data_IF_616766935531
#
_entry.id   IF_616766935531
#
_cell.length_a   1.000
_cell.length_b   1.000
_cell.length_c   1.000
_cell.angle_alpha   90.00
_cell.angle_beta   90.00
_cell.angle_gamma   90.00
#
_symmetry.space_group_name_H-M   'P 1'
#
loop_
_entity.id
_entity.type
_entity.pdbx_description
1 polymer ?
#
# COMPACT_ATOMS: atom_id res chain seq x y z
N UNK A 1 8.78 -47.46 -71.62
CA UNK A 1 7.35 -47.81 -71.61
C UNK A 1 6.62 -48.22 -70.54
N UNK A 2 6.63 -46.66 -69.46
CA UNK A 2 5.74 -46.97 -68.42
C UNK A 2 4.97 -47.23 -67.97
N UNK A 3 4.72 -48.62 -67.12
CA UNK A 3 3.50 -49.35 -66.69
C UNK A 3 2.98 -47.91 -65.91
N UNK A 4 1.82 -47.93 -66.49
CA UNK A 4 0.46 -46.98 -66.18
C UNK A 4 -0.50 -48.31 -64.95
N UNK A 5 -0.39 -47.50 -63.61
CA UNK A 5 -0.86 -48.53 -63.07
C UNK A 5 -2.41 -48.86 -63.30
N UNK A 6 -2.66 -49.72 -63.28
CA UNK A 6 -4.19 -50.64 -63.17
C UNK A 6 -5.02 -49.69 -62.54
N UNK A 7 -6.15 -49.57 -63.05
CA UNK A 7 -7.26 -48.30 -62.34
C UNK A 7 -7.64 -49.42 -61.23
N UNK A 8 -7.90 -49.45 -59.84
CA UNK A 8 -8.11 -49.90 -59.01
C UNK A 8 -9.84 -50.71 -59.65
N UNK A 9 -10.41 -51.50 -59.14
CA UNK A 9 -11.16 -52.73 -59.64
C UNK A 9 -12.08 -51.93 -58.85
N UNK A 10 -13.34 -51.78 -59.32
CA UNK A 10 -14.58 -51.45 -58.71
C UNK A 10 -15.30 -51.68 -57.10
N UNK A 11 -14.69 -52.78 -56.87
CA UNK A 11 -15.13 -53.46 -55.14
C UNK A 11 -13.91 -52.63 -54.53
N UNK A 12 -12.50 -52.28 -55.13
CA UNK A 12 -11.57 -51.86 -54.60
C UNK A 12 -11.73 -50.35 -53.59
N UNK A 13 -12.92 -49.38 -54.91
CA UNK A 13 -13.51 -48.15 -54.88
C UNK A 13 -14.21 -48.13 -53.54
N UNK A 14 -15.44 -49.20 -53.64
CA UNK A 14 -16.25 -49.53 -52.50
C UNK A 14 -16.03 -49.75 -51.51
N UNK A 15 -14.75 -49.99 -51.31
CA UNK A 15 -14.79 -50.56 -49.75
C UNK A 15 -13.69 -49.40 -49.34
N UNK A 16 -12.87 -48.48 -50.36
CA UNK A 16 -12.27 -47.17 -49.61
C UNK A 16 -13.03 -46.30 -49.29
N UNK A 17 -14.39 -46.10 -50.14
CA UNK A 17 -15.49 -45.45 -49.70
C UNK A 17 -16.19 -45.76 -48.60
N UNK A 18 -16.48 -46.97 -47.87
CA UNK A 18 -16.77 -47.81 -46.81
C UNK A 18 -16.16 -47.44 -45.86
N UNK A 19 -14.98 -47.24 -45.63
CA UNK A 19 -13.73 -46.91 -44.89
C UNK A 19 -14.13 -45.44 -44.35
N UNK A 20 -13.59 -44.76 -45.52
CA UNK A 20 -14.20 -43.11 -45.37
C UNK A 20 -15.02 -42.74 -44.84
N UNK A 21 -15.97 -43.37 -45.07
CA UNK A 21 -17.71 -43.20 -44.24
C UNK A 21 -17.39 -43.47 -42.69
N UNK A 22 -16.89 -44.54 -42.51
CA UNK A 22 -16.59 -44.79 -41.19
C UNK A 22 -15.76 -43.99 -40.09
N UNK A 23 -14.61 -43.29 -41.20
CA UNK A 23 -13.74 -42.69 -40.31
C UNK A 23 -14.23 -41.14 -40.35
N UNK A 24 -15.06 -40.79 -41.49
CA UNK A 24 -15.88 -39.31 -41.00
C UNK A 24 -16.95 -39.43 -39.85
N UNK A 25 -17.53 -41.34 -39.83
CA UNK A 25 -18.53 -41.17 -38.25
C UNK A 25 -18.03 -41.42 -37.12
N UNK A 26 -16.37 -41.24 -37.20
CA UNK A 26 -15.33 -41.53 -35.94
C UNK A 26 -15.13 -40.20 -35.61
N UNK A 27 -15.06 -39.31 -36.70
CA UNK A 27 -14.46 -38.32 -36.71
C UNK A 27 -15.62 -37.31 -36.47
N UNK A 28 -16.47 -37.38 -36.54
CA UNK A 28 -17.97 -36.59 -36.27
C UNK A 28 -17.77 -36.56 -34.64
N UNK A 29 -17.85 -38.30 -33.91
CA UNK A 29 -18.13 -38.71 -33.23
C UNK A 29 -16.65 -37.85 -31.97
N UNK A 30 -15.90 -38.28 -32.28
CA UNK A 30 -14.72 -37.33 -31.93
C UNK A 30 -15.03 -35.90 -31.65
N UNK A 31 -16.03 -35.25 -32.48
CA UNK A 31 -15.94 -33.80 -32.70
C UNK A 31 -17.07 -33.34 -31.39
N UNK A 32 -18.38 -34.20 -31.29
CA UNK A 32 -19.21 -34.00 -30.14
C UNK A 32 -18.57 -33.97 -29.03
N UNK A 33 -17.27 -35.06 -28.83
CA UNK A 33 -16.58 -34.78 -27.68
C UNK A 33 -16.04 -33.79 -26.98
N UNK A 34 -16.15 -32.27 -27.85
CA UNK A 34 -14.94 -31.29 -27.73
C UNK A 34 -15.66 -30.00 -27.09
N UNK A 35 -17.56 -30.41 -26.62
CA UNK A 35 -18.19 -29.91 -25.97
C UNK A 35 -19.08 -30.67 -24.67
N UNK A 36 -18.16 -31.65 -24.22
CA UNK A 36 -18.89 -32.60 -23.71
C UNK A 36 -18.77 -32.08 -22.29
N UNK A 37 -19.88 -32.25 -20.87
CA UNK A 37 -20.37 -31.96 -19.86
C UNK A 37 -20.26 -33.19 -19.15
N UNK A 38 -19.45 -32.59 -17.86
CA UNK A 38 -19.63 -33.82 -16.66
C UNK A 38 -20.54 -33.30 -16.13
N UNK A 39 -22.02 -34.24 -16.16
CA UNK A 39 -22.89 -34.66 -15.50
C UNK A 39 -22.76 -34.19 -13.74
N UNK A 40 -23.79 -34.33 -12.64
CA UNK A 40 -23.85 -34.39 -11.09
C UNK A 40 -22.76 -35.61 -10.52
N UNK A 41 -22.38 -36.79 -11.23
CA UNK A 41 -21.59 -37.85 -10.67
C UNK A 41 -20.37 -37.27 -10.80
N UNK A 42 -19.93 -36.09 -11.64
CA UNK A 42 -18.23 -35.69 -11.67
C UNK A 42 -17.14 -36.45 -12.18
N UNK A 43 -16.30 -36.08 -11.88
CA UNK A 43 -14.78 -36.83 -12.37
C UNK A 43 -14.33 -37.17 -11.55
N UNK A 44 -13.90 -38.72 -11.05
CA UNK A 44 -12.90 -39.15 -10.54
C UNK A 44 -11.95 -39.85 -11.36
N UNK A 45 -10.25 -39.20 -10.49
CA UNK A 45 -9.53 -39.96 -10.97
C UNK A 45 -8.60 -40.81 -9.94
N UNK A 46 -8.01 -41.78 -10.21
CA UNK A 46 -7.80 -42.68 -9.37
C UNK A 46 -6.58 -43.53 -9.29
N UNK A 47 -5.65 -44.36 -8.48
CA UNK A 47 -4.30 -44.57 -8.97
C UNK A 47 -3.27 -43.37 -9.66
N UNK A 48 -3.23 -42.28 -9.26
CA UNK A 48 -1.99 -41.76 -9.64
C UNK A 48 -2.48 -41.25 -11.25
N UNK A 49 -3.54 -41.39 -11.87
CA UNK A 49 -4.14 -40.67 -13.45
C UNK A 49 -3.88 -38.85 -13.16
N UNK A 50 -4.28 -38.27 -14.15
CA UNK A 50 -3.89 -36.97 -13.96
C UNK A 50 -5.11 -36.33 -15.14
N UNK A 51 -5.40 -35.16 -14.73
CA UNK A 51 -5.99 -34.61 -15.71
C UNK A 51 -5.09 -32.92 -16.08
N UNK A 52 -4.77 -32.93 -17.29
CA UNK A 52 -4.22 -32.05 -17.85
C UNK A 52 -4.51 -31.24 -18.72
N UNK A 53 -4.69 -29.63 -18.95
CA UNK A 53 -5.33 -29.05 -19.56
C UNK A 53 -4.17 -27.99 -20.25
N UNK A 54 -3.80 -28.40 -21.39
CA UNK A 54 -3.18 -27.21 -22.50
C UNK A 54 -3.69 -26.51 -22.64
N UNK A 55 -2.40 -24.85 -23.03
CA UNK A 55 -3.45 -24.16 -23.29
C UNK A 55 -4.42 -23.36 -22.61
N UNK A 56 -4.60 -23.88 -20.82
CA UNK A 56 -5.00 -23.01 -20.15
C UNK A 56 -5.18 -21.67 -19.72
N UNK A 57 -6.32 -21.20 -19.76
CA UNK A 57 -6.41 -19.70 -19.24
C UNK A 57 -6.80 -19.91 -17.36
N UNK A 58 -7.95 -19.22 -17.34
CA UNK A 58 -8.16 -19.74 -15.81
C UNK A 58 -9.14 -20.51 -15.47
N UNK A 59 -8.45 -20.94 -14.19
CA UNK A 59 -9.50 -21.95 -13.30
C UNK A 59 -10.41 -21.28 -13.03
N UNK A 60 -11.88 -21.69 -12.74
CA UNK A 60 -13.32 -21.25 -12.54
C UNK A 60 -13.90 -22.50 -11.44
N UNK A 61 -14.21 -22.24 -10.52
CA UNK A 61 -14.45 -23.00 -9.19
C UNK A 61 -16.47 -22.28 -8.66
N UNK A 62 -17.61 -22.63 -8.99
CA UNK A 62 -18.29 -21.61 -8.42
C UNK A 62 -18.88 -22.62 -7.05
N UNK A 63 -18.19 -22.54 -5.99
CA UNK A 63 -18.18 -23.05 -4.97
C UNK A 63 -16.80 -22.85 -4.21
N UNK A 64 -17.12 -23.43 -3.33
CA UNK A 64 -15.44 -24.02 -2.15
C UNK A 64 -14.41 -24.71 -3.43
N UNK A 65 -12.98 -24.19 -3.15
CA UNK A 65 -11.94 -24.61 -3.96
C UNK A 65 -11.47 -25.61 -2.90
N UNK A 66 -10.83 -26.74 -2.26
CA UNK A 66 -9.94 -27.75 -1.86
C UNK A 66 -8.89 -28.44 -2.53
N UNK A 67 -7.59 -27.95 -2.69
CA UNK A 67 -6.27 -28.62 -3.32
C UNK A 67 -5.48 -29.18 -2.32
N UNK A 68 -4.94 -30.67 -2.21
CA UNK A 68 -4.60 -31.12 -1.25
C UNK A 68 -3.34 -31.57 -1.96
N UNK A 69 -2.63 -30.55 -1.74
CA UNK A 69 -1.16 -30.28 -2.84
C UNK A 69 -1.07 -28.86 -3.17
N UNK A 70 -0.02 -28.84 -4.18
CA UNK A 70 0.54 -27.43 -5.26
C UNK A 70 -0.89 -27.45 -6.24
N UNK A 71 -0.81 -26.29 -6.36
CA UNK A 71 -1.87 -25.56 -7.23
C UNK A 71 -0.53 -24.89 -8.50
N UNK A 72 -0.61 -25.18 -9.30
CA UNK A 72 -0.16 -23.92 -10.40
C UNK A 72 -1.45 -23.95 -11.44
N UNK A 73 -1.38 -22.64 -11.80
CA UNK A 73 -2.48 -22.27 -12.44
C UNK A 73 -1.66 -21.23 -13.62
N UNK A 74 -0.20 -21.65 -14.72
CA UNK A 74 0.41 -20.56 -15.12
C UNK A 74 -0.11 -19.79 -16.35
N UNK A 75 -0.33 -18.51 -15.89
CA UNK A 75 -0.89 -17.20 -16.82
C UNK A 75 -1.83 -16.92 -16.62
N UNK A 76 -2.90 -18.11 -15.90
CA UNK A 76 -4.16 -17.57 -15.62
C UNK A 76 -4.69 -17.39 -14.28
N UNK A 77 -5.80 -17.21 -13.84
CA UNK A 77 -5.67 -16.97 -12.06
C UNK A 77 -6.57 -17.90 -11.87
N UNK A 78 -6.89 -17.86 -10.43
CA UNK A 78 -8.12 -18.99 -9.73
C UNK A 78 -8.80 -18.42 -9.11
N UNK A 79 -10.63 -18.29 -10.06
CA UNK A 79 -11.67 -17.92 -9.36
C UNK A 79 -12.70 -18.90 -8.60
N UNK A 80 -12.75 -18.56 -7.73
CA UNK A 80 -13.59 -18.89 -6.40
C UNK A 80 -14.59 -18.09 -6.11
N UNK A 81 -16.13 -18.61 -6.21
CA UNK A 81 -17.01 -18.06 -5.66
C UNK A 81 -17.43 -18.13 -3.95
N UNK A 82 -16.57 -19.04 -3.49
CA UNK A 82 -16.53 -19.56 -2.13
C UNK A 82 -15.03 -19.25 -1.57
N UNK A 83 -14.48 -20.31 -0.75
CA UNK A 83 -13.51 -20.12 0.01
C UNK A 83 -12.41 -21.21 -0.66
N UNK A 84 -11.25 -20.40 -0.56
CA UNK A 84 -9.74 -21.45 -1.29
C UNK A 84 -9.13 -22.04 0.26
N UNK A 85 -8.97 -23.24 0.03
CA UNK A 85 -7.92 -24.26 1.01
C UNK A 85 -6.97 -24.81 0.22
N UNK A 86 -5.50 -24.51 0.14
CA UNK A 86 -4.52 -25.62 -0.22
C UNK A 86 -3.80 -25.80 0.89
N UNK A 87 -3.16 -26.87 1.05
CA UNK A 87 -2.34 -27.66 1.80
C UNK A 87 -0.98 -27.31 1.50
N UNK A 88 -0.68 -27.30 -0.11
CA UNK A 88 1.01 -26.54 -0.47
C UNK A 88 0.69 -24.93 -1.05
N UNK A 89 1.38 -24.87 -2.24
CA UNK A 89 1.81 -23.58 -2.89
C UNK A 89 0.62 -23.49 -3.79
N UNK A 90 0.64 -22.69 -3.53
CA UNK A 90 -0.54 -21.71 -4.52
C UNK A 90 -0.01 -20.59 -5.67
N UNK A 91 -0.01 -20.84 -6.90
CA UNK A 91 0.59 -19.97 -8.11
C UNK A 91 0.12 -19.92 -8.81
N UNK A 92 -0.28 -18.32 -9.58
CA UNK A 92 -1.14 -18.16 -10.52
C UNK A 92 -0.69 -16.43 -10.78
N UNK A 93 -1.65 -16.27 -12.18
CA UNK A 93 -1.72 -14.76 -12.29
C UNK A 93 -2.55 -13.94 -11.20
N UNK A 94 -3.70 -14.53 -10.70
CA UNK A 94 -4.31 -13.82 -10.08
C UNK A 94 -4.66 -15.07 -8.58
N UNK A 95 -5.25 -14.70 -7.51
CA UNK A 95 -6.24 -15.37 -6.73
C UNK A 95 -7.06 -14.29 -6.31
N UNK A 96 -8.24 -14.45 -6.63
CA UNK A 96 -9.62 -13.93 -6.79
C UNK A 96 -10.76 -14.64 -6.20
N UNK A 97 -11.50 -14.69 -5.07
CA UNK A 97 -12.09 -15.33 -4.01
C UNK A 97 -13.24 -13.91 -3.53
N UNK A 98 -14.01 -14.55 -3.17
CA UNK A 98 -15.28 -13.82 -2.25
C UNK A 98 -15.13 -14.16 -1.17
N UNK A 99 -14.88 -15.88 -1.19
CA UNK A 99 -13.91 -15.75 0.87
C UNK A 99 -12.97 -15.78 1.21
N UNK A 100 -12.50 -16.56 2.40
CA UNK A 100 -11.19 -16.35 2.59
C UNK A 100 -10.23 -17.72 1.43
N UNK A 101 -8.91 -17.12 1.67
CA UNK A 101 -8.30 -17.82 1.12
C UNK A 101 -7.16 -18.38 2.26
N UNK A 102 -6.86 -19.51 2.36
CA UNK A 102 -6.45 -20.08 3.35
C UNK A 102 -5.00 -21.39 2.76
N UNK A 103 -3.90 -20.42 2.43
CA UNK A 103 -2.76 -21.34 2.02
C UNK A 103 -1.71 -21.82 2.75
N UNK A 104 -1.49 -22.69 3.25
CA UNK A 104 -0.29 -23.50 4.14
C UNK A 104 1.27 -23.02 3.29
N UNK A 105 1.21 -23.20 2.12
CA UNK A 105 2.73 -23.32 1.50
C UNK A 105 3.00 -21.49 1.43
N UNK A 106 3.45 -21.39 0.50
CA UNK A 106 3.70 -20.48 -0.44
C UNK A 106 2.39 -19.56 -1.51
N UNK A 107 2.08 -18.40 -1.39
CA UNK A 107 1.04 -18.43 -1.90
C UNK A 107 1.42 -16.95 -3.14
N UNK A 108 1.69 -17.15 -4.51
CA UNK A 108 2.62 -16.53 -5.94
C UNK A 108 1.29 -16.49 -6.50
N UNK A 109 0.78 -14.81 -6.51
CA UNK A 109 -0.19 -14.10 -7.50
C UNK A 109 0.08 -13.04 -7.58
N UNK A 110 -0.23 -12.52 -9.15
CA UNK A 110 0.09 -11.31 -9.52
C UNK A 110 -0.73 -9.88 -9.01
N UNK A 111 -2.11 -10.48 -8.03
CA UNK A 111 -2.86 -9.82 -7.73
C UNK A 111 -3.44 -10.87 -7.08
N UNK A 112 -3.86 -10.77 -5.40
CA UNK A 112 -4.58 -11.09 -4.14
C UNK A 112 -6.37 -10.46 -3.75
N UNK A 113 -7.51 -10.64 -4.38
CA UNK A 113 -8.58 -9.67 -4.26
C UNK A 113 -9.46 -10.62 -3.48
N UNK A 114 -9.23 -10.97 -2.16
CA UNK A 114 -9.94 -11.87 -1.26
C UNK A 114 -10.86 -10.62 -0.30
N UNK A 115 -11.73 -11.51 0.72
CA UNK A 115 -12.33 -10.68 1.75
C UNK A 115 -11.47 -10.81 2.96
N UNK A 116 -10.95 -11.40 3.47
CA UNK A 116 -9.49 -11.04 4.38
C UNK A 116 -8.12 -11.86 4.08
N UNK A 117 -7.46 -11.04 4.01
CA UNK A 117 -5.72 -11.33 3.95
C UNK A 117 -5.00 -11.23 5.77
N UNK A 118 -4.60 -12.23 6.20
CA UNK A 118 -4.25 -12.50 7.57
C UNK A 118 -3.21 -13.52 7.24
N UNK A 119 -1.61 -12.28 7.55
CA UNK A 119 -0.18 -13.31 7.57
C UNK A 119 0.16 -12.98 9.10
N UNK A 120 0.87 -14.45 9.58
CA UNK A 120 1.45 -14.42 11.04
C UNK A 120 2.90 -14.00 10.60
N UNK A 121 3.41 -13.69 9.65
CA UNK A 121 4.93 -12.83 9.23
C UNK A 121 4.63 -11.25 8.73
N UNK A 122 5.50 -10.88 8.44
CA UNK A 122 5.50 -9.74 8.09
C UNK A 122 5.31 -9.65 6.34
N UNK A 123 4.18 -8.55 6.48
CA UNK A 123 3.34 -8.13 4.83
C UNK A 123 4.10 -7.26 4.52
N UNK A 124 5.03 -7.48 3.17
CA UNK A 124 5.88 -6.58 2.43
C UNK A 124 5.24 -5.71 0.82
N UNK A 125 5.73 -5.34 0.70
CA UNK A 125 5.27 -4.66 -0.90
C UNK A 125 6.76 -4.86 -1.73
N UNK A 126 6.84 -4.90 -2.90
CA UNK A 126 7.76 -5.49 -3.63
C UNK A 126 8.67 -5.10 -3.41
N UNK A 127 10.27 -5.46 -3.69
CA UNK A 127 11.29 -4.92 -3.79
C UNK A 127 12.01 -4.27 -2.24
N UNK A 128 11.79 -5.34 -1.18
CA UNK A 128 12.30 -4.60 0.03
C UNK A 128 11.47 -4.59 1.40
N UNK A 129 9.92 -4.00 0.89
CA UNK A 129 8.77 -3.76 2.32
C UNK A 129 8.35 -2.36 1.24
N UNK A 130 8.40 -1.90 0.23
CA UNK A 130 8.31 -0.83 -0.28
C UNK A 130 6.77 -1.18 -1.11
N UNK A 131 5.65 -0.46 -0.59
CA UNK A 131 4.32 -0.12 -1.49
C UNK A 131 4.43 0.93 -2.30
N UNK A 132 4.96 0.66 -3.23
CA UNK A 132 5.30 2.18 -4.55
C UNK A 132 4.09 2.82 -4.70
N UNK A 133 2.54 2.33 -4.67
CA UNK A 133 1.43 2.98 -4.67
C UNK A 133 0.97 3.31 -2.89
N UNK A 134 1.94 3.46 -2.40
CA UNK A 134 1.35 3.61 -0.79
C UNK A 134 0.08 2.34 -0.06
N UNK A 135 0.14 2.65 1.39
CA UNK A 135 -0.82 1.86 2.30
C UNK A 135 -2.15 2.69 2.12
N UNK A 136 -2.99 2.45 1.57
CA UNK A 136 -4.20 3.25 1.66
C UNK A 136 -5.32 2.34 2.92
N UNK A 137 -5.48 2.62 4.11
CA UNK A 137 -6.25 2.28 4.92
C UNK A 137 -7.93 3.15 5.15
N UNK A 138 -8.78 3.05 4.71
CA UNK A 138 -10.29 3.91 4.90
C UNK A 138 -10.66 3.86 6.15
N UNK A 139 -10.16 2.80 6.54
CA UNK A 139 -10.59 3.09 8.10
C UNK A 139 -9.40 3.94 9.22
N UNK A 140 -8.78 3.90 8.52
CA UNK A 140 -7.68 4.34 9.61
C UNK A 140 -7.94 6.13 10.07
N UNK A 141 -8.59 6.98 9.23
CA UNK A 141 -9.37 8.33 9.54
C UNK A 141 -10.77 7.90 10.16
N UNK A 142 -11.73 7.11 10.42
CA UNK A 142 -12.87 6.86 11.01
C UNK A 142 -12.83 6.04 11.85
N UNK A 143 -11.73 5.19 12.66
CA UNK A 143 -11.13 4.61 13.62
C UNK A 143 -11.04 5.69 14.63
N UNK A 144 -11.40 5.65 16.02
CA UNK A 144 -10.90 6.26 17.43
C UNK A 144 -10.22 5.77 17.58
N UNK A 145 -8.96 5.83 18.17
CA UNK A 145 -7.84 4.97 18.59
C UNK A 145 -8.02 5.57 20.06
N UNK A 146 -8.37 6.11 19.95
CA UNK A 146 -8.76 6.91 21.38
C UNK A 146 -9.08 6.04 22.92
N UNK A 147 -9.45 4.96 22.75
CA UNK A 147 -9.64 3.54 23.87
C UNK A 147 -8.90 3.03 23.86
N UNK A 148 -8.28 2.87 25.54
CA UNK A 148 -7.84 1.98 26.47
C UNK A 148 -6.06 2.29 25.98
N UNK A 149 -5.27 2.80 25.37
CA UNK A 149 -3.73 2.54 25.69
C UNK A 149 -3.32 3.75 25.56
N UNK A 150 -1.96 3.95 25.40
CA UNK A 150 -0.62 5.01 25.50
C UNK A 150 -0.98 5.23 23.55
N UNK A 151 -0.95 6.50 23.14
CA UNK A 151 -0.90 6.52 21.03
C UNK A 151 0.67 6.80 21.42
N UNK A 152 1.42 6.70 20.24
CA UNK A 152 2.11 7.17 19.80
C UNK A 152 2.15 7.92 18.13
N UNK A 153 2.28 9.09 18.27
CA UNK A 153 2.31 9.80 16.69
C UNK A 153 3.25 9.29 15.60
N UNK A 154 2.49 8.61 14.95
CA UNK A 154 4.03 7.92 13.73
C UNK A 154 4.37 9.16 12.61
N UNK A 155 5.47 8.52 11.95
CA UNK A 155 6.54 9.38 11.45
C UNK A 155 6.54 8.81 10.10
N UNK A 156 6.79 8.81 8.99
CA UNK A 156 6.77 8.70 7.62
C UNK A 156 8.23 9.36 7.34
N UNK A 157 9.11 7.85 7.08
CA UNK A 157 10.47 8.15 6.77
C UNK A 157 10.57 8.17 5.19
N UNK A 158 11.06 8.61 4.96
CA UNK A 158 11.37 9.14 3.20
C UNK A 158 11.56 7.74 2.31
N UNK A 159 12.24 6.73 2.85
CA UNK A 159 12.09 5.31 2.16
C UNK A 159 10.42 4.75 2.73
N UNK A 160 9.61 5.24 3.16
CA UNK A 160 8.16 4.69 2.90
C UNK A 160 7.85 3.96 4.08
N UNK A 161 9.31 3.90 5.54
CA UNK A 161 9.23 3.32 6.82
C UNK A 161 8.31 4.53 7.31
N UNK A 162 7.13 3.46 8.01
CA UNK A 162 5.99 3.86 9.62
C UNK A 162 6.40 3.76 10.72
N UNK A 163 6.89 4.80 11.22
CA UNK A 163 7.92 4.36 12.83
C UNK A 163 7.67 5.71 13.82
N UNK A 164 8.07 5.72 14.96
CA UNK A 164 7.67 6.70 16.07
C UNK A 164 8.96 7.18 16.17
N UNK A 165 9.17 8.48 16.90
CA UNK A 165 10.16 9.06 17.09
C UNK A 165 10.41 9.15 18.65
N UNK A 166 11.44 8.95 19.77
CA UNK A 166 11.62 8.46 20.63
C UNK A 166 11.81 10.07 21.55
N UNK A 167 11.15 9.69 22.83
CA UNK A 167 11.66 11.48 23.38
C UNK A 167 12.00 11.20 24.93
N UNK A 168 12.88 9.83 24.96
CA UNK A 168 13.17 9.53 26.34
C UNK A 168 14.67 10.04 26.52
N UNK A 169 15.82 10.56 27.81
CA UNK A 169 17.41 10.20 27.37
C UNK A 169 17.86 9.40 27.56
N UNK A 170 16.62 7.85 27.50
CA UNK A 170 17.85 7.08 27.13
C UNK A 170 17.73 7.25 25.88
N UNK A 171 17.46 7.60 24.71
CA UNK A 171 17.97 7.53 23.39
C UNK A 171 18.67 8.96 22.90
N UNK A 172 18.77 9.55 24.03
CA UNK A 172 19.12 10.67 23.66
C UNK A 172 20.61 11.65 23.92
N UNK A 173 21.65 12.26 23.21
CA UNK A 173 22.66 12.14 23.78
C UNK A 173 23.02 13.90 23.14
N UNK A 174 23.90 14.62 24.15
CA UNK A 174 24.32 16.28 23.56
C UNK A 174 23.36 17.25 23.69
N UNK A 175 23.01 17.05 25.06
CA UNK A 175 22.20 18.25 25.27
C UNK A 175 22.82 19.35 25.73
N UNK A 176 22.33 20.34 24.34
CA UNK A 176 22.75 22.02 24.95
C UNK A 176 21.28 22.57 24.82
N UNK A 177 21.19 23.54 25.88
CA UNK A 177 20.17 24.49 26.06
C UNK A 177 19.68 25.47 24.71
N UNK A 178 18.74 25.49 24.38
CA UNK A 178 18.03 26.18 22.89
C UNK A 178 17.71 27.48 24.18
N UNK A 179 18.08 28.85 23.51
CA UNK A 179 18.37 30.25 23.86
C UNK A 179 17.52 30.88 22.72
N UNK A 180 16.51 31.22 22.73
CA UNK A 180 16.11 31.89 21.57
C UNK A 180 15.26 33.46 22.44
N UNK A 181 15.20 34.31 22.13
CA UNK A 181 14.61 35.79 22.36
C UNK A 181 13.48 35.88 21.64
N UNK A 182 12.57 36.03 22.26
CA UNK A 182 11.05 36.79 21.73
C UNK A 182 11.44 37.03 20.07
N UNK A 183 12.26 38.35 20.37
CA UNK A 183 12.22 38.99 19.34
C UNK A 183 12.29 38.13 17.92
N UNK A 184 13.13 37.29 17.74
CA UNK A 184 14.03 36.25 17.15
C UNK A 184 12.63 34.97 16.38
N UNK A 185 11.54 35.00 17.67
CA UNK A 185 10.41 33.95 17.25
C UNK A 185 9.45 34.98 16.14
N UNK A 186 9.44 36.46 16.86
CA UNK A 186 8.48 37.11 16.19
C UNK A 186 8.91 37.09 14.84
N UNK A 187 10.25 36.76 14.06
CA UNK A 187 10.41 37.31 12.78
C UNK A 187 10.00 35.91 12.05
N UNK A 188 8.87 35.16 12.90
CA UNK A 188 8.40 33.80 12.23
C UNK A 188 7.20 34.83 11.65
N UNK A 189 6.64 34.21 10.48
CA UNK A 189 5.44 34.75 9.88
C UNK A 189 4.28 34.03 9.55
N UNK A 190 2.83 34.18 9.90
CA UNK A 190 2.08 33.11 9.71
C UNK A 190 1.62 33.21 8.64
N UNK A 191 1.06 32.40 7.64
CA UNK A 191 -0.22 32.75 6.63
C UNK A 191 -1.07 32.32 6.30
N UNK A 192 -2.05 32.55 6.02
CA UNK A 192 -3.50 31.96 5.48
C UNK A 192 -3.05 31.88 3.90
N UNK A 193 -3.33 30.72 3.49
CA UNK A 193 -3.22 30.12 1.48
C UNK A 193 -3.95 29.27 1.80
N UNK A 194 -4.23 29.26 0.02
CA UNK A 194 -5.04 28.19 -0.49
C UNK A 194 -3.79 27.66 -1.37
N UNK A 195 -3.94 25.46 -1.68
CA UNK A 195 -3.16 25.36 -2.20
C UNK A 195 -3.55 25.50 -3.89
N UNK A 196 -2.42 25.36 -4.71
CA UNK A 196 -2.56 25.89 -6.58
C UNK A 196 -3.26 24.61 -6.69
N UNK A 197 -4.32 24.93 -7.92
CA UNK A 197 -5.44 24.13 -8.46
C UNK A 197 -4.49 22.91 -9.21
N UNK A 198 -3.10 22.29 -9.37
CA UNK A 198 -2.40 21.76 -10.06
C UNK A 198 -1.80 20.78 -8.32
N UNK A 199 -2.16 21.29 -7.43
CA UNK A 199 -2.02 20.03 -6.60
C UNK A 199 -2.89 19.07 -6.25
N UNK A 200 -2.78 17.90 -6.15
CA UNK A 200 -3.44 16.93 -6.10
C UNK A 200 -4.31 17.27 -4.68
N UNK A 201 -4.64 18.21 -4.11
CA UNK A 201 -5.53 17.98 -3.30
C UNK A 201 -6.95 18.17 -3.88
N UNK A 202 -7.85 17.35 -3.00
CA UNK A 202 -9.23 17.40 -3.48
C UNK A 202 -9.90 19.43 -3.06
N UNK A 203 -9.81 19.28 -4.71
CA UNK A 203 -10.55 20.57 -5.29
C UNK A 203 -11.91 21.29 -4.89
N UNK A 204 -12.57 20.23 -4.25
CA UNK A 204 -13.79 20.37 -3.81
C UNK A 204 -13.84 21.04 -2.49
N UNK A 205 -12.88 20.80 -1.72
CA UNK A 205 -12.25 21.04 -0.25
C UNK A 205 -11.23 22.41 -0.50
N UNK A 206 -11.03 23.35 -1.58
CA UNK A 206 -10.06 24.59 -1.59
C UNK A 206 -10.38 25.61 -0.33
N UNK A 207 -10.14 25.23 0.91
CA UNK A 207 -10.15 25.86 2.30
C UNK A 207 -9.19 26.61 2.21
N UNK A 208 -9.37 27.94 2.88
CA UNK A 208 -8.38 28.32 4.07
C UNK A 208 -7.51 28.01 4.62
N UNK A 209 -6.09 27.37 4.43
CA UNK A 209 -5.47 27.13 5.26
C UNK A 209 -4.37 28.17 6.15
N UNK A 210 -4.04 28.01 7.41
CA UNK A 210 -3.30 28.69 8.23
C UNK A 210 -1.82 27.62 8.56
N UNK A 211 -0.87 28.77 7.95
CA UNK A 211 0.63 27.96 7.90
C UNK A 211 1.83 28.70 8.11
N UNK A 212 3.30 28.40 8.32
CA UNK A 212 4.38 28.56 7.75
C UNK A 212 4.89 28.71 6.21
N UNK A 213 5.45 29.63 5.60
CA UNK A 213 5.98 28.87 4.50
C UNK A 213 7.58 28.45 4.75
N UNK A 214 8.18 27.53 4.15
CA UNK A 214 9.54 26.85 4.64
C UNK A 214 10.72 28.14 3.87
N UNK A 215 10.56 28.67 3.41
CA UNK A 215 11.36 29.44 2.61
C UNK A 215 11.94 30.88 3.88
N UNK A 216 10.67 31.49 4.70
CA UNK A 216 10.66 32.39 4.84
C UNK A 216 11.07 31.83 6.52
N UNK A 217 10.86 30.81 7.19
CA UNK A 217 10.97 30.66 7.70
C UNK A 217 13.21 29.91 7.93
N UNK A 218 13.20 29.05 7.26
CA UNK A 218 14.67 28.97 6.91
C UNK A 218 15.37 30.66 6.82
N UNK A 219 14.76 31.66 5.93
CA UNK A 219 15.33 32.75 5.65
C UNK A 219 15.42 33.66 7.26
N UNK A 220 14.19 33.53 7.66
CA UNK A 220 14.34 34.12 9.60
C UNK A 220 15.53 33.06 10.03
N UNK A 221 16.46 31.97 9.87
CA UNK A 221 17.29 31.45 10.53
C UNK A 221 16.44 30.40 11.41
N UNK A 222 15.28 29.71 10.90
CA UNK A 222 15.10 28.40 11.83
C UNK A 222 15.08 27.11 10.69
N UNK A 223 16.53 26.77 10.57
CA UNK A 223 16.84 25.86 9.22
C UNK A 223 16.18 24.49 10.26
N UNK A 224 16.09 24.59 11.34
CA UNK A 224 16.12 23.00 12.08
C UNK A 224 14.48 22.85 12.10
N UNK A 225 13.71 23.92 11.95
CA UNK A 225 12.30 24.08 11.49
C UNK A 225 11.34 23.68 9.89
N UNK A 226 12.65 23.22 9.33
CA UNK A 226 12.36 23.24 7.84
C UNK A 226 12.77 21.97 7.65
N UNK A 227 11.78 21.31 6.64
CA UNK A 227 12.23 19.88 5.63
C UNK A 227 12.93 20.40 4.67
N UNK A 228 13.14 19.86 3.92
CA UNK A 228 14.24 20.03 2.53
C UNK A 228 13.89 18.55 1.60
N UNK A 229 13.92 19.18 0.51
CA UNK A 229 13.48 17.99 -0.93
C UNK A 229 14.95 17.30 -1.07
N UNK A 230 15.01 16.71 -2.52
CA UNK A 230 15.83 15.96 -2.69
C UNK A 230 16.84 16.80 -3.18
N UNK A 231 16.72 18.05 -3.74
CA UNK A 231 17.47 19.23 -4.41
C UNK A 231 18.24 19.89 -3.18
N UNK A 232 17.66 19.61 -1.67
CA UNK A 232 18.05 19.96 -0.46
C UNK A 232 17.78 22.07 -0.26
N UNK A 233 16.23 22.13 -1.24
CA UNK A 233 15.79 23.32 -0.93
C UNK A 233 14.25 22.87 -0.22
N UNK A 234 14.41 24.24 0.41
CA UNK A 234 13.49 24.10 1.63
C UNK A 234 11.80 23.71 0.85
N UNK A 235 11.58 22.87 1.69
CA UNK A 235 9.92 21.87 0.90
C UNK A 235 8.90 22.02 2.14
N UNK A 236 8.72 21.47 3.42
CA UNK A 236 8.26 21.50 4.38
C UNK A 236 8.58 22.17 5.90
N UNK A 237 7.49 22.31 6.54
CA UNK A 237 7.37 22.62 8.15
C UNK A 237 7.45 21.43 8.93
N UNK A 238 8.53 21.63 10.01
CA UNK A 238 8.46 20.57 11.34
C UNK A 238 7.65 21.23 12.34
N UNK A 239 6.41 21.29 11.87
CA UNK A 239 5.21 21.98 13.19
C UNK A 239 5.17 21.68 14.24
N UNK A 240 5.96 20.06 14.91
CA UNK A 240 5.97 19.49 16.24
C UNK A 240 6.77 19.93 16.35
N UNK A 241 8.12 20.80 16.10
CA UNK A 241 8.64 21.34 16.46
C UNK A 241 8.81 23.08 17.44
N UNK A 242 7.43 23.82 16.58
CA UNK A 242 6.93 25.02 16.53
C UNK A 242 6.79 25.42 18.25
N UNK A 243 6.32 24.47 18.45
CA UNK A 243 5.17 24.81 19.98
C UNK A 243 6.83 24.90 21.10
N UNK A 244 8.16 24.03 20.87
CA UNK A 244 8.88 24.24 21.28
C UNK A 244 9.59 25.56 21.46
N UNK A 245 9.86 26.11 20.27
CA UNK A 245 10.46 27.45 19.52
C UNK A 245 9.39 28.49 20.58
N UNK A 246 8.06 28.54 20.23
CA UNK A 246 7.23 29.45 20.79
C UNK A 246 7.12 29.66 22.28
N UNK A 247 7.49 28.27 22.99
CA UNK A 247 7.91 27.82 24.35
C UNK A 247 9.26 28.87 25.05
N UNK A 248 9.76 28.43 23.70
CA UNK A 248 11.66 29.27 24.42
C UNK A 248 11.31 30.88 24.75
N UNK A 249 10.45 31.32 23.74
CA UNK A 249 10.57 32.38 23.31
C UNK A 249 9.97 33.44 24.13
N UNK A 250 8.65 32.23 24.92
CA UNK A 250 7.45 32.86 26.05
C UNK A 250 8.74 33.03 27.36
N UNK A 251 9.21 32.13 27.18
CA UNK A 251 10.42 31.98 28.50
C UNK A 251 11.01 33.51 28.36
N UNK A 252 11.57 33.78 27.09
CA UNK A 252 12.26 34.96 27.14
C UNK A 252 11.49 36.22 27.19
N UNK A 253 10.44 36.77 26.77
CA UNK A 253 9.38 37.26 27.17
C UNK A 253 9.22 37.50 28.54
N UNK A 254 9.18 36.25 28.96
CA UNK A 254 8.83 36.31 30.64
C UNK A 254 9.92 37.10 31.47
N UNK A 255 11.15 37.05 31.33
CA UNK A 255 12.10 37.38 31.78
C UNK A 255 12.42 38.67 31.81
N UNK A 256 12.18 39.08 30.08
CA UNK A 256 11.98 40.34 29.58
C UNK A 256 11.44 41.57 30.61
N UNK A 257 9.87 41.24 30.72
CA UNK A 257 8.65 41.19 31.69
C UNK A 257 8.63 41.20 32.82
N UNK A 258 9.83 40.78 33.79
CA UNK A 258 10.50 41.16 35.33
C UNK A 258 11.67 41.78 35.10
N UNK A 259 12.66 41.93 34.45
CA UNK A 259 13.11 42.87 34.36
C UNK A 259 12.65 44.45 34.19
N UNK A 260 12.19 44.15 33.50
CA UNK A 260 11.28 45.75 33.28
C UNK A 260 10.16 45.89 34.34
N UNK A 261 9.31 45.25 35.26
CA UNK A 261 8.91 45.64 36.45
C UNK A 261 10.06 46.21 37.65
N UNK A 262 10.92 45.06 37.78
CA UNK A 262 11.80 45.81 38.44
C UNK A 262 12.62 46.96 38.65
N UNK A 263 12.97 47.53 37.04
CA UNK A 263 13.12 48.55 36.76
C UNK A 263 12.54 49.74 37.28
N UNK A 264 10.81 49.52 36.60
CA UNK A 264 9.91 50.15 37.02
C UNK A 264 9.75 50.18 38.47
N UNK A 265 9.75 49.35 39.27
CA UNK A 265 9.84 50.09 40.95
C UNK A 265 11.06 50.86 40.97
N UNK A 266 12.12 50.41 40.79
CA UNK A 266 13.66 51.04 41.00
C UNK A 266 13.33 52.75 40.79
N UNK A 267 12.68 52.86 39.74
CA UNK A 267 12.64 54.32 39.14
C UNK A 267 11.44 55.23 40.15
N UNK A 268 10.51 54.50 39.95
CA UNK A 268 9.41 54.53 41.10
C UNK A 268 9.70 55.47 42.90
N UNK A 269 11.08 54.20 43.35
CA UNK A 269 11.68 54.62 43.91
C UNK A 269 12.70 56.01 44.30
N UNK A 270 13.32 56.14 43.02
CA UNK A 270 13.92 56.92 43.14
C UNK A 270 13.56 58.96 42.65
N UNK A 271 12.09 58.23 42.34
CA UNK A 271 11.27 59.63 41.89
C UNK A 271 10.85 60.27 43.17
N UNK A 272 10.26 59.06 44.39
CA UNK A 272 9.73 59.79 45.73
C UNK A 272 10.90 59.81 46.54
N UNK A 273 12.06 59.38 46.12
CA UNK A 273 13.13 60.01 47.05
C UNK A 273 13.62 61.17 46.43
N UNK A 274 13.64 61.72 44.81
CA UNK A 274 13.93 62.85 44.58
C UNK A 274 12.50 63.99 44.96
N UNK A 275 11.45 63.53 45.94
CA UNK A 275 10.17 64.52 45.94
C UNK A 275 9.37 64.91 44.74
N UNK A 276 9.63 64.04 43.68
CA UNK A 276 8.74 64.44 42.60
C UNK A 276 7.55 63.60 42.65
#
# INVERSE_FOLDING_TARGET
MALFPTPPAEDDLVRQQRDLVRDQEQIAAARELESSSIGEGGLTVQDGGAIRIEDGGDLFVDGDATFNGNLTVPAGSLNTAGSISASGNVQGGGLISTGSASVAGTLSAGGISTGNLSASGTVSGNYGGDFPAGLRSTGAYNTLVTGGGAYVAAWIHSDGRVGYAPSSRRFKTGFVPVVLTIEKVLELQGFYFQYLAAVPYDQAQQRWVIGLLAEDTHNAGFPFLVDYDEDGEPFGIRADLLAVVVLEGLRDLYRQHLELKATVVALAARLEAAGI
#
